data_IF_503203408715
#
_entry.id   IF_503203408715
#
_cell.length_a   1.000
_cell.length_b   1.000
_cell.length_c   1.000
_cell.angle_alpha   90.00
_cell.angle_beta   90.00
_cell.angle_gamma   90.00
#
_symmetry.space_group_name_H-M   'P 1'
#
loop_
_entity.id
_entity.type
_entity.pdbx_description
1 polymer ?
#
# COMPACT_ATOMS: atom_id res chain seq x y z
N UNK A 1 2.73 -23.88 4.87
CA UNK A 1 2.46 -22.65 5.33
C UNK A 1 2.66 -21.02 4.89
N UNK A 2 2.18 -20.19 5.80
CA UNK A 2 2.17 -19.35 4.62
C UNK A 2 2.22 -17.30 5.48
N UNK A 3 3.23 -16.91 4.72
CA UNK A 3 3.58 -15.48 5.61
C UNK A 3 3.10 -14.54 4.51
N UNK A 4 1.95 -13.77 5.20
CA UNK A 4 1.12 -12.52 4.64
C UNK A 4 1.47 -11.57 5.83
N UNK A 5 1.56 -10.21 4.43
CA UNK A 5 2.16 -9.17 4.74
C UNK A 5 0.99 -8.03 3.90
N UNK A 6 0.46 -7.65 4.82
CA UNK A 6 -0.35 -6.41 4.02
C UNK A 6 0.54 -5.21 4.76
N UNK A 7 -0.42 -4.21 3.62
CA UNK A 7 0.14 -2.89 3.17
C UNK A 7 1.95 -2.61 3.20
N UNK A 8 1.86 -3.80 2.35
CA UNK A 8 3.74 -3.88 2.16
C UNK A 8 4.31 -2.72 1.67
N UNK A 9 3.80 -2.13 0.99
CA UNK A 9 4.28 -0.54 0.13
C UNK A 9 4.05 0.36 1.74
N UNK A 10 3.81 0.52 2.82
CA UNK A 10 4.56 1.02 3.97
C UNK A 10 5.88 0.64 4.47
N UNK A 11 6.52 -0.12 4.12
CA UNK A 11 7.28 -1.10 4.55
C UNK A 11 8.58 -0.64 3.45
N UNK A 12 8.46 -0.27 2.41
CA UNK A 12 9.32 -0.47 1.21
C UNK A 12 10.80 0.70 1.96
N UNK A 13 10.37 1.83 2.46
CA UNK A 13 11.47 3.35 2.28
C UNK A 13 11.96 3.49 3.83
N UNK A 14 11.60 2.67 4.74
CA UNK A 14 11.77 2.60 6.28
C UNK A 14 12.72 1.83 6.75
N UNK A 15 13.14 2.08 8.11
CA UNK A 15 13.88 0.92 8.97
C UNK A 15 13.37 -0.11 9.49
N UNK A 16 11.48 -0.07 9.32
CA UNK A 16 10.86 -1.23 9.42
C UNK A 16 10.78 -2.66 8.42
N UNK A 17 11.06 -1.87 7.10
CA UNK A 17 10.92 -2.65 6.15
C UNK A 17 12.43 -3.79 6.02
N UNK A 18 13.85 -3.13 6.66
CA UNK A 18 14.76 -3.72 6.69
C UNK A 18 14.74 -4.41 7.99
N UNK A 19 14.52 -4.42 9.28
CA UNK A 19 13.95 -5.22 10.23
C UNK A 19 12.77 -6.07 9.69
N UNK A 20 12.18 -6.53 9.10
CA UNK A 20 11.09 -7.29 8.69
C UNK A 20 11.89 -8.17 7.26
N UNK A 21 12.49 -7.36 6.62
CA UNK A 21 13.45 -8.48 5.13
C UNK A 21 14.78 -9.49 6.27
N UNK A 22 15.29 -8.78 7.03
CA UNK A 22 15.82 -9.75 8.08
C UNK A 22 15.04 -10.73 8.88
N UNK A 23 13.77 -10.28 9.40
CA UNK A 23 12.88 -11.36 9.81
C UNK A 23 12.76 -12.40 8.77
N UNK A 24 12.52 -11.61 7.51
CA UNK A 24 11.93 -13.08 6.51
C UNK A 24 12.79 -13.88 5.85
N UNK A 25 14.47 -13.22 6.46
CA UNK A 25 15.50 -14.35 5.97
C UNK A 25 15.28 -15.27 6.97
N UNK A 26 15.55 -15.00 8.27
CA UNK A 26 15.36 -16.14 9.47
C UNK A 26 14.40 -17.12 9.41
N UNK A 27 13.55 -16.40 8.99
CA UNK A 27 11.80 -17.43 8.61
C UNK A 27 12.30 -18.41 7.82
N UNK A 28 12.44 -17.75 6.61
CA UNK A 28 13.35 -18.44 5.46
C UNK A 28 14.11 -20.18 5.82
N UNK A 29 15.32 -19.54 6.69
CA UNK A 29 15.97 -20.38 6.95
C UNK A 29 15.03 -21.41 7.84
N UNK A 30 14.15 -21.03 9.08
CA UNK A 30 13.59 -22.70 9.64
C UNK A 30 12.37 -23.09 8.78
N UNK A 31 12.09 -22.31 8.27
CA UNK A 31 10.73 -22.93 6.98
C UNK A 31 10.89 -22.42 5.86
N UNK A 32 11.84 -23.16 4.78
CA UNK A 32 11.98 -22.99 3.71
C UNK A 32 10.89 -23.35 2.62
N UNK A 33 10.12 -23.55 2.97
CA UNK A 33 8.82 -24.18 1.75
C UNK A 33 7.95 -23.26 2.36
N UNK A 34 7.57 -22.14 3.90
CA UNK A 34 6.91 -21.23 4.08
C UNK A 34 6.67 -20.30 2.53
N UNK A 35 5.42 -20.24 1.86
CA UNK A 35 4.74 -19.14 1.00
C UNK A 35 5.05 -17.64 1.48
N UNK A 36 5.34 -17.04 0.48
CA UNK A 36 5.25 -15.59 1.21
C UNK A 36 4.18 -14.59 0.33
N UNK A 37 3.52 -13.85 0.99
CA UNK A 37 2.16 -13.50 0.07
C UNK A 37 2.33 -11.75 0.58
N UNK A 38 2.81 -10.74 -0.14
CA UNK A 38 2.21 -9.29 0.35
C UNK A 38 1.12 -8.75 -0.45
N UNK A 39 0.57 -8.06 -0.07
CA UNK A 39 -1.04 -7.52 -0.18
C UNK A 39 -0.01 -5.86 -0.32
N UNK A 40 -1.15 -5.39 -1.44
CA UNK A 40 -0.76 -3.71 -1.68
C UNK A 40 -2.03 -2.99 -2.54
N UNK A 41 -2.40 -1.80 -2.09
CA UNK A 41 -3.65 -1.50 -2.74
C UNK A 41 -3.00 -0.59 -3.77
N UNK A 42 -1.43 0.08 -3.33
CA UNK A 42 -0.57 0.72 -4.66
C UNK A 42 0.71 0.79 -4.65
N UNK A 43 1.31 0.26 -5.59
CA UNK A 43 2.29 0.17 -5.83
C UNK A 43 3.03 1.24 -6.72
N UNK A 44 4.10 1.67 -6.69
CA UNK A 44 4.91 3.17 -7.48
C UNK A 44 5.51 1.86 -8.29
N UNK A 45 6.60 0.70 -8.28
CA UNK A 45 7.49 -0.14 -9.36
C UNK A 45 7.27 -1.32 -8.21
N UNK A 46 6.02 -2.20 -8.77
CA UNK A 46 5.98 -3.46 -8.64
C UNK A 46 7.38 -4.46 -8.25
N UNK A 47 8.18 -4.43 -9.22
CA UNK A 47 9.62 -5.31 -9.47
C UNK A 47 10.11 -5.26 -8.40
N UNK A 48 10.44 -3.86 -7.49
CA UNK A 48 11.54 -3.86 -6.10
C UNK A 48 10.92 -4.84 -5.04
N UNK A 49 9.67 -4.54 -5.17
CA UNK A 49 8.70 -5.77 -3.69
C UNK A 49 8.45 -6.83 -4.32
N UNK A 50 8.52 -7.44 -5.55
CA UNK A 50 8.90 -8.73 -5.96
C UNK A 50 10.04 -9.28 -5.90
N UNK A 51 11.03 -8.65 -5.86
CA UNK A 51 12.55 -9.18 -5.56
C UNK A 51 13.09 -8.96 -4.30
N UNK A 52 11.94 -7.92 -3.44
CA UNK A 52 11.98 -7.81 -1.70
C UNK A 52 11.72 -9.11 -1.42
N UNK A 53 10.34 -9.57 -1.58
CA UNK A 53 9.24 -10.67 -1.18
C UNK A 53 10.17 -12.13 -1.38
N UNK A 54 10.37 -12.14 -2.61
CA UNK A 54 11.75 -13.88 -2.53
C UNK A 54 12.98 -13.65 -1.88
N UNK A 55 12.63 -14.72 -1.52
CA UNK A 55 13.85 -15.35 -0.96
C UNK A 55 15.63 -15.66 -1.64
N UNK A 56 16.34 -14.57 -1.71
CA UNK A 56 17.41 -14.28 -2.23
C UNK A 56 18.01 -15.92 -1.88
N UNK A 57 18.61 -16.73 -3.00
CA UNK A 57 19.13 -17.77 -2.39
C UNK A 57 21.13 -17.67 -2.19
N UNK A 58 21.29 -16.40 -2.97
CA UNK A 58 23.02 -16.09 -2.43
C UNK A 58 23.96 -16.57 -3.85
N UNK A 59 23.46 -17.49 -4.25
CA UNK A 59 23.91 -17.62 -5.86
C UNK A 59 23.97 -16.25 -6.73
N UNK A 60 25.60 -15.84 -7.20
CA UNK A 60 25.13 -14.64 -7.83
C UNK A 60 25.35 -14.87 -9.27
N UNK A 61 24.06 -14.10 -9.68
CA UNK A 61 23.38 -13.60 -10.88
C UNK A 61 21.89 -13.53 -11.63
N UNK A 62 21.41 -14.68 -10.26
CA UNK A 62 20.02 -14.26 -10.61
C UNK A 62 18.93 -13.84 -9.22
N UNK A 63 18.16 -12.80 -9.55
CA UNK A 63 17.51 -12.09 -8.72
C UNK A 63 16.25 -12.61 -8.60
N UNK A 64 15.90 -13.47 -7.88
CA UNK A 64 14.79 -14.31 -7.80
C UNK A 64 13.57 -13.37 -7.44
N UNK A 65 12.70 -13.10 -8.04
CA UNK A 65 11.23 -12.29 -7.92
C UNK A 65 10.09 -13.24 -7.52
N UNK A 66 9.05 -12.71 -6.73
CA UNK A 66 7.82 -13.08 -6.58
C UNK A 66 6.57 -12.77 -7.89
N UNK A 67 5.79 -14.18 -8.16
CA UNK A 67 4.66 -13.83 -8.85
C UNK A 67 3.83 -12.18 -8.54
N UNK A 68 3.73 -11.35 -9.43
CA UNK A 68 2.56 -10.32 -9.90
C UNK A 68 1.55 -10.66 -9.62
N UNK A 69 0.59 -10.68 -9.01
CA UNK A 69 -1.08 -10.63 -9.69
C UNK A 69 -1.82 -9.20 -9.36
N UNK A 70 -2.24 -9.02 -10.10
CA UNK A 70 -3.12 -7.85 -10.30
C UNK A 70 -4.56 -8.01 -10.29
N UNK A 71 -5.29 -7.53 -9.30
CA UNK A 71 -6.93 -7.24 -9.47
C UNK A 71 -7.37 -6.79 -10.46
N UNK A 72 -8.77 -7.26 -11.10
CA UNK A 72 -10.06 -6.50 -11.82
C UNK A 72 -9.81 -4.87 -11.27
N UNK A 73 -9.55 -4.03 -12.17
CA UNK A 73 -9.83 -2.71 -12.11
C UNK A 73 -11.06 -2.71 -11.50
N UNK A 74 -11.52 -2.26 -10.58
CA UNK A 74 -12.54 -1.60 -10.68
C UNK A 74 -13.69 -0.50 -11.34
N UNK A 75 -14.50 -0.21 -10.86
CA UNK A 75 -15.29 0.90 -11.52
C UNK A 75 -14.30 1.87 -11.63
N UNK A 76 -14.11 2.91 -12.49
CA UNK A 76 -13.37 4.52 -12.44
C UNK A 76 -14.18 5.09 -11.31
N UNK A 77 -13.28 5.72 -10.18
CA UNK A 77 -13.91 6.75 -9.89
C UNK A 77 -13.79 7.81 -9.86
N UNK A 78 -15.17 8.24 -9.62
CA UNK A 78 -15.67 10.04 -9.95
C UNK A 78 -14.78 10.74 -8.98
N UNK A 79 -14.35 11.46 -9.10
CA UNK A 79 -13.17 12.58 -8.09
C UNK A 79 -13.74 13.66 -8.76
N UNK A 80 -14.18 14.56 -7.34
CA UNK A 80 -14.60 15.75 -6.77
C UNK A 80 -14.16 16.82 -5.91
N UNK A 81 -13.63 17.89 -6.51
CA UNK A 81 -13.14 18.85 -5.31
C UNK A 81 -14.10 19.65 -4.67
N UNK A 82 -14.61 19.27 -3.44
CA UNK A 82 -15.39 20.38 -2.54
C UNK A 82 -14.77 21.32 -1.89
N UNK A 83 -15.36 22.13 -2.45
CA UNK A 83 -15.04 23.65 -2.14
C UNK A 83 -15.79 24.48 -1.17
N UNK A 84 -15.77 25.39 -0.24
CA UNK A 84 -16.40 26.24 0.99
C UNK A 84 -17.39 27.15 -0.15
N UNK A 85 -18.35 27.20 -0.22
CA UNK A 85 -18.93 28.16 -0.98
C UNK A 85 -18.96 29.83 -0.65
N UNK A 86 -18.91 29.82 1.05
CA UNK A 86 -19.02 31.20 1.13
C UNK A 86 -18.18 32.30 1.54
N UNK A 87 -17.58 31.17 2.38
CA UNK A 87 -16.00 31.78 3.42
C UNK A 87 -14.63 31.67 2.68
N UNK A 88 -14.04 32.73 3.00
CA UNK A 88 -12.70 32.42 2.93
C UNK A 88 -11.99 31.80 4.22
N UNK A 89 -11.54 30.43 3.17
CA UNK A 89 -10.84 30.12 4.11
C UNK A 89 -9.48 30.25 4.98
N UNK A 90 -9.02 30.58 6.24
CA UNK A 90 -8.43 31.10 6.88
C UNK A 90 -7.06 30.25 6.21
N UNK A 91 -5.97 30.80 6.37
CA UNK A 91 -4.59 30.27 5.57
C UNK A 91 -3.95 29.58 7.06
N UNK A 92 -4.56 29.40 8.51
CA UNK A 92 -4.26 28.59 9.11
C UNK A 92 -5.18 27.54 9.89
N UNK A 93 -4.74 26.60 10.13
CA UNK A 93 -5.51 25.47 10.12
C UNK A 93 -6.06 24.16 9.53
N UNK A 94 -7.10 23.16 10.16
CA UNK A 94 -7.76 22.70 9.23
C UNK A 94 -8.17 23.11 8.36
N UNK A 95 -8.13 23.31 7.28
CA UNK A 95 -9.09 23.87 6.07
C UNK A 95 -10.36 22.71 5.74
N UNK A 96 -10.00 21.56 6.05
CA UNK A 96 -11.35 20.65 5.71
C UNK A 96 -12.89 20.93 6.83
N UNK A 97 -12.62 21.44 7.63
CA UNK A 97 -13.71 21.55 8.80
C UNK A 97 -14.51 22.51 8.16
N UNK A 98 -14.49 23.48 7.15
CA UNK A 98 -15.12 24.59 6.60
C UNK A 98 -15.50 23.75 5.21
N UNK A 99 -15.62 22.66 4.39
CA UNK A 99 -16.15 21.79 3.64
C UNK A 99 -17.25 20.24 4.15
N UNK A 100 -16.99 20.29 5.47
CA UNK A 100 -17.61 19.51 6.32
C UNK A 100 -19.33 19.36 5.79
N UNK A 101 -20.03 20.49 5.67
CA UNK A 101 -21.74 20.83 5.28
C UNK A 101 -21.76 20.18 4.22
N UNK A 102 -20.86 20.45 3.20
CA UNK A 102 -20.83 19.96 1.28
C UNK A 102 -20.40 18.46 1.87
N UNK A 103 -19.43 17.88 2.36
CA UNK A 103 -18.79 16.74 2.48
C UNK A 103 -20.38 16.00 2.76
N UNK A 104 -20.77 16.32 3.86
CA UNK A 104 -22.23 15.67 4.62
C UNK A 104 -23.02 15.18 3.65
N UNK A 105 -23.68 16.77 2.88
CA UNK A 105 -24.67 16.77 1.55
C UNK A 105 -23.73 15.72 0.54
N UNK A 106 -22.59 15.40 0.23
CA UNK A 106 -22.58 14.88 -1.01
C UNK A 106 -22.73 13.13 -0.53
N UNK A 107 -22.23 13.23 1.01
CA UNK A 107 -22.28 11.56 1.25
C UNK A 107 -23.62 11.33 1.41
N UNK A 108 -24.82 11.87 1.64
CA UNK A 108 -26.07 11.86 1.12
C UNK A 108 -26.50 11.47 0.32
N UNK A 109 -25.91 12.09 -0.98
CA UNK A 109 -26.78 12.35 -2.29
C UNK A 109 -25.82 10.81 -2.87
N UNK A 110 -24.72 9.92 -1.82
CA UNK A 110 -24.23 9.02 -3.12
C UNK A 110 -24.50 7.74 -2.42
N UNK A 111 -24.59 6.66 -2.97
CA UNK A 111 -24.85 5.14 -2.05
C UNK A 111 -23.71 5.00 -1.73
N UNK A 112 -23.32 4.29 -0.63
CA UNK A 112 -22.22 3.84 0.02
C UNK A 112 -22.53 2.16 -0.27
#
# INVERSE_FOLDING_TARGET
RRIVIDEVHAFATDKRGDLLALSLARLHAIAPQAQRVALSATLANPRDFQEWLAPQTGEAGEIAAADLVIGEQGAEPEVEILLPQEERVPWGGHAGRWAVPQLIEAIKANRT
#
